data_IF_517531810673
#
_entry.id   IF_517531810673
#
_cell.length_a   1.000
_cell.length_b   1.000
_cell.length_c   1.000
_cell.angle_alpha   90.00
_cell.angle_beta   90.00
_cell.angle_gamma   90.00
#
_symmetry.space_group_name_H-M   'P 1'
#
loop_
_entity.id
_entity.type
_entity.pdbx_description
1 polymer ?
#
# COMPACT_ATOMS: atom_id res chain seq x y z
N UNK A 1 -6.26 15.00 -39.70
CA UNK A 1 -5.68 15.00 -38.83
C UNK A 1 -5.79 14.27 -37.22
N UNK A 2 -5.89 12.87 -36.99
CA UNK A 2 -6.12 12.48 -35.47
C UNK A 2 -5.47 12.61 -34.98
N UNK A 3 -6.51 13.96 -33.89
CA UNK A 3 -6.38 14.43 -32.39
C UNK A 3 -5.83 13.27 -31.59
N UNK A 4 -4.70 12.80 -31.26
CA UNK A 4 -4.61 11.99 -30.06
C UNK A 4 -5.14 12.34 -29.42
N UNK A 5 -6.29 11.66 -28.34
CA UNK A 5 -7.43 11.65 -27.20
C UNK A 5 -5.91 12.25 -26.33
N UNK A 6 -6.44 12.88 -25.42
CA UNK A 6 -4.81 12.91 -24.01
C UNK A 6 -5.41 11.49 -23.63
N UNK A 7 -4.17 10.86 -23.20
CA UNK A 7 -4.37 9.54 -22.67
C UNK A 7 -3.85 9.53 -21.21
N UNK A 8 -4.73 9.30 -19.97
CA UNK A 8 -4.11 9.19 -18.59
C UNK A 8 -2.50 7.81 -18.54
N UNK A 9 -1.29 8.56 -18.34
CA UNK A 9 0.10 7.16 -18.51
C UNK A 9 -0.46 6.72 -16.88
N UNK A 10 -0.33 5.67 -16.99
CA UNK A 10 -0.10 4.94 -15.76
C UNK A 10 1.67 4.73 -15.06
N UNK A 11 1.48 4.89 -13.59
CA UNK A 11 3.19 5.17 -13.35
C UNK A 11 3.23 3.58 -12.37
N UNK A 12 4.56 3.09 -12.81
CA UNK A 12 4.59 2.14 -12.11
C UNK A 12 5.19 2.02 -10.79
N UNK A 13 5.30 1.04 -10.11
CA UNK A 13 5.99 0.90 -8.53
C UNK A 13 7.61 1.40 -8.48
N UNK A 14 7.95 1.42 -9.71
CA UNK A 14 9.39 1.80 -9.75
C UNK A 14 9.31 3.36 -9.65
N UNK A 15 9.18 4.23 -11.08
CA UNK A 15 8.63 5.40 -11.15
C UNK A 15 8.28 5.87 -9.71
N UNK A 16 7.36 5.33 -8.87
CA UNK A 16 6.84 5.96 -7.29
C UNK A 16 7.86 5.74 -6.46
N UNK A 17 8.68 4.77 -6.23
CA UNK A 17 9.57 4.57 -5.70
C UNK A 17 10.67 5.67 -5.70
N UNK A 18 11.27 6.16 -7.34
CA UNK A 18 12.08 6.67 -7.66
C UNK A 18 11.65 8.78 -7.21
N UNK A 19 10.23 8.71 -7.46
CA UNK A 19 9.75 10.02 -7.41
C UNK A 19 9.87 10.32 -5.36
N UNK A 20 9.72 9.50 -4.61
CA UNK A 20 9.43 9.43 -3.74
C UNK A 20 11.08 10.06 -3.35
N UNK A 21 12.36 8.91 -3.58
CA UNK A 21 13.62 9.30 -2.99
C UNK A 21 14.23 10.23 -3.88
N UNK A 22 13.09 10.69 -4.74
CA UNK A 22 13.92 12.33 -5.49
C UNK A 22 12.68 13.43 -4.90
N UNK A 23 11.94 13.16 -3.41
CA UNK A 23 11.01 14.05 -2.68
C UNK A 23 10.40 15.09 -3.81
N UNK A 24 9.98 14.93 -4.70
CA UNK A 24 8.75 14.65 -5.60
C UNK A 24 7.61 15.21 -5.26
N UNK A 25 7.34 14.79 -3.72
CA UNK A 25 6.09 14.24 -3.14
C UNK A 25 6.06 15.18 -2.04
N UNK A 26 5.37 15.85 -1.21
CA UNK A 26 5.06 16.97 0.08
C UNK A 26 5.52 15.88 1.08
N UNK A 27 6.24 16.30 2.43
CA UNK A 27 7.24 15.33 3.06
C UNK A 27 5.90 14.61 3.95
N UNK A 28 4.57 15.14 4.29
CA UNK A 28 3.68 14.91 4.76
C UNK A 28 2.69 13.90 4.50
N UNK A 29 2.49 14.05 2.63
CA UNK A 29 2.19 13.17 1.77
C UNK A 29 1.68 12.04 1.82
N UNK A 30 0.83 11.26 2.14
CA UNK A 30 -0.11 9.84 2.61
C UNK A 30 -0.58 9.42 1.54
N UNK A 31 0.60 9.03 0.63
CA UNK A 31 0.23 8.35 -1.00
C UNK A 31 0.90 6.68 -0.72
N UNK A 32 -0.76 5.99 -1.81
CA UNK A 32 0.01 4.79 -2.29
C UNK A 32 -0.70 4.59 -3.85
N UNK A 33 0.38 3.69 -4.16
CA UNK A 33 -0.22 3.49 -5.74
C UNK A 33 -1.03 2.21 -6.04
N UNK A 34 -2.27 2.23 -6.66
CA UNK A 34 -3.37 1.49 -6.61
C UNK A 34 -3.29 1.85 -8.66
N UNK A 35 -3.45 0.50 -9.06
CA UNK A 35 -3.18 0.48 -10.54
C UNK A 35 -2.50 1.72 -11.30
N UNK A 36 -1.56 1.91 -11.04
CA UNK A 36 -0.63 3.04 -12.10
C UNK A 36 -1.14 4.60 -11.56
N UNK A 37 -2.05 4.51 -10.42
CA UNK A 37 -2.56 5.95 -9.93
C UNK A 37 -1.97 6.04 -8.82
N UNK A 38 -1.40 7.60 -8.55
CA UNK A 38 -1.06 7.64 -7.16
C UNK A 38 -2.50 8.10 -6.54
N UNK A 39 -2.91 7.59 -5.11
CA UNK A 39 -3.54 8.64 -4.57
C UNK A 39 -3.68 8.52 -3.36
N UNK A 40 -3.98 9.54 -2.79
CA UNK A 40 -3.49 10.19 -1.19
C UNK A 40 -4.63 9.23 -0.44
N UNK A 41 -4.08 8.58 0.59
CA UNK A 41 -5.03 7.87 2.02
C UNK A 41 -5.63 8.87 2.91
N UNK A 42 -6.84 8.25 3.05
CA UNK A 42 -8.02 9.08 4.20
C UNK A 42 -6.98 9.22 5.41
N UNK A 43 -7.09 10.33 6.27
CA UNK A 43 -6.58 10.65 7.59
C UNK A 43 -7.03 9.32 8.52
N UNK A 44 -6.44 8.85 9.85
CA UNK A 44 -6.88 7.59 10.57
C UNK A 44 -7.60 8.40 11.52
N UNK A 45 -8.65 8.32 12.25
CA UNK A 45 -9.19 8.68 13.24
C UNK A 45 -9.27 7.37 14.73
N UNK A 46 -9.51 8.08 15.80
CA UNK A 46 -9.30 6.86 16.77
C UNK A 46 -10.03 6.04 16.84
N UNK A 47 -11.52 5.80 15.98
CA UNK A 47 -12.36 4.78 16.28
C UNK A 47 -11.62 3.52 15.10
N UNK A 48 -11.01 4.14 13.94
CA UNK A 48 -10.15 3.64 12.64
C UNK A 48 -8.58 2.89 13.15
N UNK A 49 -8.57 3.76 14.47
CA UNK A 49 -7.41 2.66 15.45
C UNK A 49 -7.89 1.71 15.48
N UNK A 50 -8.81 2.30 16.45
CA UNK A 50 -8.85 0.84 17.71
C UNK A 50 -9.62 -0.12 16.84
N UNK A 51 -10.56 -0.06 15.70
CA UNK A 51 -10.87 -0.84 15.20
C UNK A 51 -9.59 -2.17 14.43
N UNK A 52 -8.38 -0.95 13.61
CA UNK A 52 -7.63 -2.08 13.32
C UNK A 52 -7.08 -2.85 14.38
N UNK A 53 -6.77 -1.99 15.52
CA UNK A 53 -6.04 -3.01 16.68
C UNK A 53 -6.95 -3.93 16.96
N UNK A 54 -8.30 -3.74 17.25
CA UNK A 54 -9.21 -5.33 17.87
C UNK A 54 -9.05 -6.30 16.50
N UNK A 55 -9.20 -5.92 15.79
CA UNK A 55 -8.96 -6.80 14.09
C UNK A 55 -7.58 -7.90 13.93
N UNK A 56 -6.42 -6.93 14.21
CA UNK A 56 -5.32 -7.43 14.66
C UNK A 56 -5.37 -8.44 15.35
N UNK A 57 -5.52 -7.99 16.57
CA UNK A 57 -5.89 -9.08 17.95
C UNK A 57 -6.43 -10.07 17.57
N UNK A 58 -7.60 -10.35 16.82
CA UNK A 58 -8.65 -11.56 16.61
C UNK A 58 -7.70 -12.55 15.69
N UNK A 59 -7.27 -11.75 14.92
CA UNK A 59 -6.67 -12.31 13.77
C UNK A 59 -4.90 -13.29 13.94
N UNK A 60 -4.46 -12.66 14.84
CA UNK A 60 -3.21 -12.85 15.49
C UNK A 60 -3.33 -14.17 16.56
N UNK A 61 -4.71 -14.24 16.84
CA UNK A 61 -5.16 -15.40 17.97
C UNK A 61 -5.48 -16.73 16.90
N UNK A 62 -5.94 -16.55 16.14
CA UNK A 62 -6.39 -17.51 14.95
C UNK A 62 -5.68 -18.33 13.88
N UNK A 63 -4.66 -17.12 13.57
CA UNK A 63 -3.27 -17.44 12.26
C UNK A 63 -1.90 -18.79 12.44
N UNK A 64 -2.20 -19.37 11.77
CA UNK A 64 -1.24 -20.39 11.81
C UNK A 64 0.12 -19.82 11.53
N UNK A 65 1.37 -20.65 11.84
CA UNK A 65 2.44 -20.05 11.20
C UNK A 65 2.53 -20.23 9.80
N UNK A 66 2.01 -20.53 8.92
CA UNK A 66 1.59 -20.41 7.71
C UNK A 66 1.44 -19.20 7.01
N UNK A 67 1.13 -18.32 7.73
CA UNK A 67 0.91 -16.77 7.36
C UNK A 67 1.16 -15.89 8.88
N UNK A 68 1.71 -14.86 8.25
CA UNK A 68 1.64 -13.61 9.25
C UNK A 68 1.04 -12.19 8.97
N UNK A 69 0.59 -11.29 9.81
CA UNK A 69 -0.34 -10.05 9.53
C UNK A 69 0.87 -9.11 9.37
N UNK A 70 0.78 -7.97 8.35
CA UNK A 70 0.93 -6.75 7.90
C UNK A 70 -0.15 -5.97 8.73
N UNK A 71 0.13 -4.62 9.13
CA UNK A 71 -0.89 -3.97 9.72
C UNK A 71 -0.27 -2.50 9.23
N UNK A 72 -0.70 -1.74 8.46
CA UNK A 72 -0.31 -0.38 8.42
C UNK A 72 0.96 -0.05 7.17
N UNK A 73 1.07 -1.37 6.53
CA UNK A 73 2.75 -1.85 5.74
C UNK A 73 2.42 -1.85 4.04
N UNK A 74 3.13 -1.21 3.31
CA UNK A 74 3.42 -1.22 2.23
C UNK A 74 2.74 -2.78 1.38
N UNK A 75 2.37 -2.79 0.14
CA UNK A 75 2.13 -4.34 0.20
C UNK A 75 2.45 -4.63 -1.41
N UNK A 76 3.70 -5.02 -1.96
CA UNK A 76 3.91 -4.94 -3.31
C UNK A 76 2.91 -6.21 -4.20
N UNK A 77 1.77 -5.75 -4.96
CA UNK A 77 1.25 -6.84 -5.30
C UNK A 77 1.31 -7.03 -7.04
N UNK A 78 1.75 -5.51 -7.45
CA UNK A 78 1.94 -6.17 -9.07
C UNK A 78 2.94 -4.72 -9.16
N UNK A 79 3.57 -4.19 -10.29
CA UNK A 79 4.40 -3.73 -11.07
C UNK A 79 3.83 -2.32 -10.92
N UNK A 80 2.72 -2.27 -10.77
CA UNK A 80 1.84 -0.54 -11.07
C UNK A 80 1.11 -0.74 -10.11
N UNK A 81 1.00 -1.38 -8.68
CA UNK A 81 0.40 -1.43 -7.15
C UNK A 81 1.27 -1.89 -6.01
N UNK A 82 1.03 -0.61 -5.24
CA UNK A 82 1.67 -0.93 -4.10
C UNK A 82 0.18 -0.20 -2.85
N UNK A 83 -0.80 -0.90 -2.07
CA UNK A 83 -1.49 -0.30 -1.75
C UNK A 83 -1.07 -0.19 0.13
N UNK A 84 -1.24 0.36 0.68
CA UNK A 84 -1.13 0.27 2.12
C UNK A 84 -2.12 -0.20 3.13
N UNK A 85 -2.57 -1.55 2.87
CA UNK A 85 -4.08 -1.99 3.49
C UNK A 85 -4.13 -1.52 5.38
N UNK A 86 -5.21 -1.53 5.63
CA UNK A 86 -4.70 -1.44 7.35
C UNK A 86 -4.44 -2.56 7.88
N UNK A 87 -5.25 -3.76 7.35
CA UNK A 87 -4.93 -5.20 7.51
C UNK A 87 -4.45 -5.93 6.72
N UNK A 88 -3.20 -6.35 5.96
CA UNK A 88 -3.41 -7.89 5.16
C UNK A 88 -2.34 -9.04 5.85
N UNK A 89 -3.21 -10.31 5.60
CA UNK A 89 -3.06 -11.53 5.79
C UNK A 89 -2.35 -12.51 5.03
N UNK A 90 -0.89 -12.27 4.70
CA UNK A 90 -0.58 -12.56 3.95
C UNK A 90 0.58 -14.35 4.20
N UNK A 91 1.14 -15.06 2.98
CA UNK A 91 1.80 -15.91 3.51
C UNK A 91 2.89 -16.31 3.59
N UNK A 92 3.50 -16.95 4.36
CA UNK A 92 5.63 -16.82 4.24
C UNK A 92 5.38 -16.11 5.23
N UNK A 93 6.89 -15.49 5.40
CA UNK A 93 7.73 -14.56 6.61
C UNK A 93 7.82 -13.71 6.19
N UNK A 94 8.43 -12.49 7.22
CA UNK A 94 8.57 -11.48 6.62
C UNK A 94 9.50 -11.47 5.88
N UNK A 95 10.59 -12.51 6.25
CA UNK A 95 11.66 -11.99 5.40
C UNK A 95 11.19 -12.31 3.56
N UNK A 96 10.08 -12.89 3.44
CA UNK A 96 9.60 -12.47 2.06
C UNK A 96 9.10 -11.69 1.51
N UNK A 97 9.00 -10.21 2.02
CA UNK A 97 8.21 -9.51 1.81
C UNK A 97 9.67 -8.28 2.12
N UNK A 98 10.67 -8.28 1.11
CA UNK A 98 11.72 -7.00 1.40
C UNK A 98 12.07 -6.27 0.14
N UNK A 99 11.44 -6.42 -0.56
CA UNK A 99 11.21 -5.15 -1.87
C UNK A 99 10.03 -4.23 -1.30
#
# INVERSE_FOLDING_TARGET
MFSRACQLRRWSRAEYHNMADKRIFPPDARLQLIFGNIIEMSPQKSYHATAVTLAEDVLRSILTKKYFIRVQLPLALDSDSEPEPDIAVVAGKPRDYRD
#
